data_IF_728311089745
#
_entry.id   IF_728311089745
#
_cell.length_a   1.000
_cell.length_b   1.000
_cell.length_c   1.000
_cell.angle_alpha   90.00
_cell.angle_beta   90.00
_cell.angle_gamma   90.00
#
_symmetry.space_group_name_H-M   'P 1'
#
loop_
_entity.id
_entity.type
_entity.pdbx_description
1 polymer ?
#
# COMPACT_ATOMS: atom_id res chain seq x y z
N UNK A 1 20.82 -10.13 -2.64
CA UNK A 1 21.01 -9.00 -2.57
C UNK A 1 20.11 -8.55 -1.45
N UNK A 2 20.57 -7.87 -0.06
CA UNK A 2 19.61 -7.78 1.28
C UNK A 2 19.25 -5.79 0.77
N UNK A 3 17.99 -5.65 0.59
CA UNK A 3 17.26 -4.54 0.40
C UNK A 3 17.82 -3.57 1.60
N UNK A 4 18.65 -2.69 1.42
CA UNK A 4 18.92 -1.77 2.71
C UNK A 4 17.36 -0.88 2.97
N UNK A 5 16.71 -0.48 4.65
CA UNK A 5 16.14 -0.04 4.56
C UNK A 5 16.50 1.30 4.85
N UNK A 6 17.39 1.68 4.69
CA UNK A 6 18.14 3.45 5.31
C UNK A 6 18.27 4.29 3.84
N UNK A 7 17.56 3.55 2.58
CA UNK A 7 17.00 5.27 1.67
C UNK A 7 16.37 5.64 1.85
N UNK A 8 16.62 7.35 2.02
CA UNK A 8 15.77 8.43 2.20
C UNK A 8 14.69 8.49 1.17
N UNK A 9 13.16 7.81 2.00
CA UNK A 9 12.57 7.46 1.13
C UNK A 9 12.36 9.29 0.38
N UNK A 10 11.90 9.05 -0.96
CA UNK A 10 11.46 10.40 -1.25
C UNK A 10 10.29 10.82 -0.16
N UNK A 11 10.62 11.94 0.13
CA UNK A 11 8.72 12.25 0.33
C UNK A 11 7.84 12.47 -0.54
N UNK A 12 7.16 12.18 0.01
CA UNK A 12 5.60 11.74 -0.90
C UNK A 12 5.48 12.58 -1.30
N UNK A 13 4.91 12.66 -2.77
CA UNK A 13 4.67 13.75 -3.68
C UNK A 13 3.02 14.38 -3.27
N UNK A 14 2.49 13.96 -2.75
CA UNK A 14 1.15 13.79 -2.13
C UNK A 14 0.92 13.50 -0.75
N UNK A 15 0.45 14.73 0.00
CA UNK A 15 0.06 14.04 1.52
C UNK A 15 -0.83 13.95 1.22
N UNK A 16 -2.17 12.75 2.42
CA UNK A 16 -3.17 12.45 2.38
C UNK A 16 -3.91 13.58 3.29
N UNK A 17 -4.77 14.37 2.53
CA UNK A 17 -5.67 15.56 3.53
C UNK A 17 -5.43 16.78 3.06
N UNK A 18 -4.25 17.16 2.08
CA UNK A 18 -3.30 18.00 1.90
C UNK A 18 -4.36 19.06 1.14
N UNK A 19 -4.45 20.06 1.50
CA UNK A 19 -5.24 21.35 1.00
C UNK A 19 -5.36 21.34 -0.87
N UNK A 20 -6.68 20.72 -1.27
CA UNK A 20 -6.61 21.02 -3.16
C UNK A 20 -6.51 22.66 -3.81
N UNK A 21 -7.01 23.41 -2.96
CA UNK A 21 -7.86 24.56 -3.48
C UNK A 21 -7.01 25.16 -4.90
N UNK A 22 -5.35 24.68 -4.90
CA UNK A 22 -4.48 25.23 -5.67
C UNK A 22 -4.01 24.23 -6.29
N UNK A 23 -4.78 23.39 -6.86
CA UNK A 23 -4.47 22.14 -7.75
C UNK A 23 -5.08 22.25 -8.73
N UNK A 24 -4.52 21.62 -10.25
CA UNK A 24 -5.06 21.94 -11.19
C UNK A 24 -5.92 20.42 -11.56
N UNK A 25 -6.91 20.54 -12.08
CA UNK A 25 -7.80 18.98 -12.24
C UNK A 25 -6.65 18.19 -13.28
N UNK A 26 -5.53 18.25 -13.91
CA UNK A 26 -4.44 17.41 -14.31
C UNK A 26 -3.32 16.77 -13.38
N UNK A 27 -3.63 18.07 -11.89
CA UNK A 27 -2.68 17.46 -10.85
C UNK A 27 -2.93 16.72 -10.14
N UNK A 28 -4.38 16.78 -10.13
CA UNK A 28 -5.57 15.84 -9.21
C UNK A 28 -5.40 14.75 -9.88
N UNK A 29 -5.66 14.16 -11.10
CA UNK A 29 -5.23 13.04 -12.23
C UNK A 29 -3.92 12.10 -11.92
N UNK A 30 -3.14 12.92 -11.53
CA UNK A 30 -2.13 12.68 -11.50
C UNK A 30 -1.82 11.86 -10.21
N UNK A 31 -2.37 12.53 -8.59
CA UNK A 31 -2.21 12.16 -7.73
C UNK A 31 -2.98 11.24 -7.62
N UNK A 32 -4.59 10.90 -8.04
CA UNK A 32 -5.22 9.80 -8.13
C UNK A 32 -4.71 8.51 -8.60
N UNK A 33 -3.83 8.86 -9.66
CA UNK A 33 -3.35 7.71 -10.52
C UNK A 33 -2.37 7.01 -9.51
N UNK A 34 -1.28 7.73 -8.42
CA UNK A 34 -0.82 7.57 -7.58
C UNK A 34 -0.82 6.70 -6.53
N UNK A 35 -1.79 7.04 -6.00
CA UNK A 35 -2.99 7.05 -4.77
C UNK A 35 -3.66 5.65 -5.23
N UNK A 36 -4.03 5.01 -6.18
CA UNK A 36 -4.62 4.01 -6.82
C UNK A 36 -3.60 2.62 -7.02
N UNK A 37 -2.40 3.23 -7.57
CA UNK A 37 -1.41 2.09 -7.69
C UNK A 37 -0.57 1.69 -6.19
N UNK A 38 -0.63 2.73 -5.63
CA UNK A 38 -0.50 2.16 -3.98
C UNK A 38 -1.70 1.21 -3.23
N UNK A 39 -2.77 1.98 -3.44
CA UNK A 39 -4.20 0.88 -2.78
C UNK A 39 -3.94 -0.20 -3.03
N UNK A 40 -3.44 -0.51 -5.04
CA UNK A 40 -3.53 -2.34 -5.59
C UNK A 40 -1.87 -2.77 -4.93
N UNK A 41 -0.76 -2.43 -4.83
CA UNK A 41 0.28 -3.01 -4.03
C UNK A 41 -0.48 -3.15 -2.36
N UNK A 42 -1.13 -2.06 -1.69
CA UNK A 42 -1.51 -2.49 -0.48
C UNK A 42 -2.66 -3.65 -0.12
N UNK A 43 -3.60 -3.92 -1.31
CA UNK A 43 -4.14 -4.71 -1.45
C UNK A 43 -3.98 -6.47 -1.89
N UNK A 44 -2.93 -6.03 -2.55
CA UNK A 44 -1.90 -7.48 -2.83
C UNK A 44 -1.19 -7.87 -1.69
N UNK A 45 -0.36 -7.21 -1.02
CA UNK A 45 0.04 -7.15 0.22
C UNK A 45 -0.78 -7.90 1.20
N UNK A 46 -1.91 -7.27 1.77
CA UNK A 46 -2.96 -7.72 2.32
C UNK A 46 -3.38 -9.20 1.95
N UNK A 47 -3.72 -9.26 0.78
CA UNK A 47 -4.00 -10.19 0.47
C UNK A 47 -3.50 -11.46 0.43
N UNK A 48 -1.84 -11.57 0.05
CA UNK A 48 -1.04 -12.63 0.50
C UNK A 48 -0.65 -12.59 2.26
N UNK A 49 -0.77 -11.75 2.79
CA UNK A 49 -0.74 -12.43 4.37
C UNK A 49 -2.37 -12.40 4.72
N UNK A 50 -3.37 -12.27 4.60
CA UNK A 50 -4.44 -12.72 4.48
C UNK A 50 -4.41 -14.70 4.06
N UNK A 51 -3.77 -14.54 3.32
CA UNK A 51 -3.63 -15.50 2.90
C UNK A 51 -2.64 -17.09 3.64
N UNK A 52 -1.57 -16.22 4.02
CA UNK A 52 -0.72 -16.60 5.00
C UNK A 52 -1.18 -17.28 6.50
N UNK A 53 -2.28 -16.23 6.50
CA UNK A 53 -2.96 -16.14 8.18
C UNK A 53 -3.87 -17.79 8.21
N UNK A 54 -4.92 -17.62 7.06
CA UNK A 54 -5.34 -18.46 6.45
C UNK A 54 -5.11 -19.88 6.69
N UNK A 55 -3.67 -19.97 6.19
CA UNK A 55 -3.10 -20.96 6.21
C UNK A 55 -2.40 -21.89 7.42
N UNK A 56 -2.21 -20.76 8.34
CA UNK A 56 -1.74 -21.01 9.18
C UNK A 56 -2.91 -21.10 10.46
N UNK A 57 -3.78 -20.62 10.25
CA UNK A 57 -4.75 -21.07 10.64
C UNK A 57 -5.77 -22.31 10.70
N UNK A 58 -5.55 -22.66 9.46
CA UNK A 58 -5.81 -24.26 8.79
C UNK A 58 -4.71 -25.13 9.79
N UNK A 59 -3.23 -25.21 9.73
CA UNK A 59 -2.10 -25.63 10.35
C UNK A 59 -2.30 -25.57 12.14
N UNK A 60 -3.09 -25.00 12.71
CA UNK A 60 -3.29 -24.84 14.35
C UNK A 60 -4.59 -25.01 14.78
N UNK A 61 -6.01 -25.56 13.72
CA UNK A 61 -6.88 -26.45 14.51
C UNK A 61 -6.72 -27.47 14.74
N UNK A 62 -6.96 -27.63 16.13
CA UNK A 62 -6.92 -28.83 16.58
C UNK A 62 -7.77 -30.10 15.90
N UNK A 63 -7.18 -31.46 15.36
CA UNK A 63 -8.07 -32.17 14.74
C UNK A 63 -8.75 -32.36 16.07
N UNK A 64 -10.13 -32.15 15.75
CA UNK A 64 -11.04 -33.00 16.83
C UNK A 64 -12.00 -34.39 15.47
#
# INVERSE_FOLDING_TARGET
MMEDPDRPRKPPEHEIGCDLSLLSASELETRITLLKQEIARLETEKSSKMAGKAAAESLFRPLK
#
